data_IF_752518939595
#
_entry.id   IF_752518939595
#
_cell.length_a   1.000
_cell.length_b   1.000
_cell.length_c   1.000
_cell.angle_alpha   90.00
_cell.angle_beta   90.00
_cell.angle_gamma   90.00
#
_symmetry.space_group_name_H-M   'P 1'
#
loop_
_entity.id
_entity.type
_entity.pdbx_description
1 polymer ?
#
# COMPACT_ATOMS: atom_id res chain seq x y z
N UNK A 1 -21.76 -17.94 -54.63
CA UNK A 1 -22.20 -18.18 -53.37
C UNK A 1 -23.17 -16.71 -52.64
N UNK A 2 -24.05 -17.15 -52.67
CA UNK A 2 -25.27 -16.03 -51.94
C UNK A 2 -24.70 -15.08 -50.95
N UNK A 3 -24.62 -13.98 -50.83
CA UNK A 3 -24.44 -13.36 -49.34
C UNK A 3 -25.58 -13.72 -48.56
N UNK A 4 -25.34 -13.98 -47.12
CA UNK A 4 -26.05 -15.03 -46.47
C UNK A 4 -26.65 -13.45 -45.40
N UNK A 5 -27.27 -12.57 -46.10
CA UNK A 5 -27.87 -10.81 -45.46
C UNK A 5 -28.86 -11.30 -44.93
N UNK A 6 -28.60 -11.01 -43.68
CA UNK A 6 -29.28 -11.80 -42.04
C UNK A 6 -31.03 -11.08 -42.94
N UNK A 7 -32.02 -11.53 -42.78
CA UNK A 7 -33.23 -10.66 -42.99
C UNK A 7 -33.68 -9.71 -41.69
N UNK A 8 -33.22 -8.69 -41.63
CA UNK A 8 -34.12 -7.74 -40.33
C UNK A 8 -34.81 -6.61 -40.63
N UNK A 9 -35.46 -6.13 -39.95
CA UNK A 9 -36.03 -5.24 -40.52
C UNK A 9 -35.40 -3.67 -39.94
N UNK A 10 -35.67 -2.13 -40.24
CA UNK A 10 -34.96 -1.51 -40.00
C UNK A 10 -35.19 -0.90 -38.56
N UNK A 11 -36.49 -1.41 -37.66
CA UNK A 11 -36.32 -1.15 -36.34
C UNK A 11 -35.69 -2.44 -35.80
N UNK A 12 -35.81 -3.38 -36.11
CA UNK A 12 -35.01 -4.24 -35.37
C UNK A 12 -33.35 -4.33 -35.24
N UNK A 13 -32.96 -3.43 -36.45
CA UNK A 13 -31.55 -3.49 -36.79
C UNK A 13 -30.88 -2.30 -35.50
N UNK A 14 -31.98 -1.31 -35.76
CA UNK A 14 -31.43 0.17 -34.61
C UNK A 14 -31.79 -0.31 -33.63
N UNK A 15 -32.58 -0.98 -33.11
CA UNK A 15 -32.72 -1.51 -31.36
C UNK A 15 -32.00 -2.19 -31.00
N UNK A 16 -30.80 -3.54 -32.09
CA UNK A 16 -30.19 -4.13 -31.77
C UNK A 16 -28.69 -3.67 -31.51
N UNK A 17 -28.64 -2.69 -32.07
CA UNK A 17 -27.49 -1.67 -31.80
C UNK A 17 -27.18 -0.61 -30.95
N UNK A 18 -28.50 -0.26 -30.55
CA UNK A 18 -28.63 0.66 -29.64
C UNK A 18 -28.76 -0.24 -28.21
N UNK A 19 -29.00 -1.47 -28.28
CA UNK A 19 -28.62 -2.69 -26.91
C UNK A 19 -27.50 -3.27 -26.98
N UNK A 20 -26.48 -3.24 -27.72
CA UNK A 20 -25.19 -3.81 -28.53
C UNK A 20 -25.71 -5.54 -28.58
N UNK A 21 -27.13 -5.89 -29.10
CA UNK A 21 -27.79 -7.39 -29.22
C UNK A 21 -27.13 -7.59 -31.00
N UNK A 22 -26.47 -9.09 -31.03
CA UNK A 22 -25.67 -9.43 -31.93
C UNK A 22 -27.30 -10.04 -32.41
N UNK A 23 -27.62 -9.80 -33.99
CA UNK A 23 -28.77 -9.89 -34.55
C UNK A 23 -28.95 -11.54 -35.08
N UNK A 24 -28.06 -12.02 -35.11
CA UNK A 24 -27.49 -13.83 -35.81
C UNK A 24 -27.95 -14.75 -34.22
N UNK A 25 -27.74 -13.96 -33.43
CA UNK A 25 -28.74 -15.03 -32.09
C UNK A 25 -30.16 -14.81 -31.38
N UNK A 26 -30.78 -13.76 -32.60
CA UNK A 26 -31.96 -13.51 -32.58
C UNK A 26 -33.08 -14.38 -33.32
N UNK A 27 -33.63 -15.30 -33.02
CA UNK A 27 -34.89 -15.82 -33.59
C UNK A 27 -36.13 -15.38 -34.30
N UNK A 28 -36.06 -14.58 -35.81
CA UNK A 28 -37.13 -13.76 -36.44
C UNK A 28 -38.38 -14.64 -36.30
N UNK A 29 -39.46 -13.76 -35.71
CA UNK A 29 -40.99 -14.65 -36.18
C UNK A 29 -41.34 -14.42 -37.51
N UNK A 30 -40.78 -13.26 -38.68
CA UNK A 30 -41.39 -13.05 -39.83
C UNK A 30 -41.26 -13.85 -40.85
N UNK A 31 -42.06 -13.35 -41.86
CA UNK A 31 -42.38 -14.46 -43.51
C UNK A 31 -40.50 -14.91 -43.37
N UNK A 32 -40.68 -15.39 -44.05
CA UNK A 32 -38.71 -16.20 -44.60
C UNK A 32 -37.67 -15.82 -42.98
N UNK A 33 -37.86 -16.14 -41.78
CA UNK A 33 -37.07 -15.86 -40.83
C UNK A 33 -36.77 -14.51 -40.73
N UNK A 34 -37.37 -13.71 -40.83
CA UNK A 34 -37.05 -11.88 -40.50
C UNK A 34 -37.48 -11.52 -39.59
N UNK A 35 -36.32 -11.25 -38.82
CA UNK A 35 -36.40 -10.22 -37.53
C UNK A 35 -36.88 -8.95 -37.53
N UNK A 36 -37.87 -9.36 -36.00
CA UNK A 36 -38.73 -7.91 -36.21
C UNK A 36 -38.04 -7.02 -35.37
N UNK A 37 -38.84 -5.80 -34.30
CA UNK A 37 -38.45 -5.30 -33.09
C UNK A 37 -38.50 -6.13 -32.10
N UNK A 38 -39.97 -6.76 -32.04
CA UNK A 38 -40.55 -7.43 -31.02
C UNK A 38 -40.04 -9.18 -30.87
N UNK A 39 -39.04 -9.30 -31.95
CA UNK A 39 -38.27 -10.35 -31.45
C UNK A 39 -36.88 -10.12 -30.65
N UNK A 40 -36.26 -8.52 -31.09
CA UNK A 40 -35.17 -8.35 -30.02
C UNK A 40 -35.45 -7.99 -28.75
N UNK A 41 -36.77 -7.25 -28.48
CA UNK A 41 -37.13 -7.08 -27.10
C UNK A 41 -37.11 -8.22 -26.47
N UNK A 42 -38.03 -9.70 -27.17
CA UNK A 42 -38.16 -10.67 -26.78
C UNK A 42 -36.84 -11.39 -26.33
N UNK A 43 -36.07 -11.05 -26.83
CA UNK A 43 -34.63 -11.77 -26.84
C UNK A 43 -33.89 -11.14 -25.42
N UNK A 44 -33.91 -9.65 -25.17
CA UNK A 44 -33.44 -8.87 -24.11
C UNK A 44 -34.10 -9.67 -22.70
N UNK A 45 -35.54 -10.08 -22.83
CA UNK A 45 -36.13 -10.41 -21.57
C UNK A 45 -35.96 -11.18 -21.70
N UNK A 46 -35.55 -12.83 -22.40
CA UNK A 46 -34.65 -14.15 -22.09
C UNK A 46 -33.42 -13.93 -21.51
N UNK A 47 -32.86 -13.01 -22.23
CA UNK A 47 -31.29 -13.31 -21.63
C UNK A 47 -30.81 -11.88 -20.79
N UNK A 48 -31.55 -11.66 -19.97
CA UNK A 48 -31.27 -10.71 -19.11
C UNK A 48 -31.52 -11.59 -17.81
N UNK A 49 -30.35 -11.83 -17.07
CA UNK A 49 -30.33 -12.82 -15.86
C UNK A 49 -30.36 -11.83 -15.13
N UNK A 50 -32.49 -12.25 -14.31
CA UNK A 50 -32.68 -10.93 -13.53
C UNK A 50 -32.34 -11.81 -11.87
N UNK A 51 -31.31 -10.85 -11.21
CA UNK A 51 -31.02 -11.41 -9.89
C UNK A 51 -31.22 -10.11 -9.20
N UNK A 52 -32.13 -11.14 -8.34
CA UNK A 52 -32.47 -10.07 -7.13
C UNK A 52 -31.54 -8.80 -6.28
N UNK A 53 -31.73 -7.72 -5.44
CA UNK A 53 -31.06 -7.04 -5.56
C UNK A 53 -29.68 -7.51 -4.08
N UNK A 54 -30.50 -8.27 -3.68
CA UNK A 54 -29.80 -9.05 -1.91
C UNK A 54 -28.83 -10.14 -2.61
N UNK A 55 -29.45 -10.73 -3.58
CA UNK A 55 -28.52 -12.07 -4.43
C UNK A 55 -27.79 -11.91 -4.98
N UNK A 56 -27.61 -10.49 -5.69
CA UNK A 56 -26.36 -10.00 -6.03
C UNK A 56 -25.31 -9.53 -5.10
N UNK A 57 -25.31 -8.93 -3.97
CA UNK A 57 -24.07 -8.69 -3.02
C UNK A 57 -24.19 -9.70 -2.56
N UNK A 58 -24.29 -11.00 -2.36
CA UNK A 58 -23.84 -11.99 -1.89
C UNK A 58 -23.35 -13.37 -2.65
N UNK A 59 -23.46 -12.77 -3.81
CA UNK A 59 -22.93 -13.44 -4.83
C UNK A 59 -21.85 -12.40 -5.59
N UNK A 60 -21.68 -12.02 -5.19
CA UNK A 60 -20.44 -10.63 -5.48
C UNK A 60 -19.11 -11.47 -3.94
N UNK A 61 -19.69 -11.27 -3.13
CA UNK A 61 -19.07 -11.45 -1.94
C UNK A 61 -17.99 -12.52 -1.74
N UNK A 62 -19.21 -13.67 -2.61
CA UNK A 62 -18.52 -15.28 -2.43
C UNK A 62 -17.85 -15.42 -3.96
N UNK A 63 -17.60 -14.33 -5.18
CA UNK A 63 -17.32 -14.69 -6.45
C UNK A 63 -17.88 -15.64 -6.44
N UNK A 64 -19.51 -16.07 -6.79
CA UNK A 64 -20.06 -16.79 -7.12
C UNK A 64 -20.45 -16.31 -8.58
N UNK A 65 -20.41 -16.77 -10.37
CA UNK A 65 -21.03 -16.48 -11.31
C UNK A 65 -22.76 -16.89 -11.14
N UNK A 66 -23.43 -15.93 -11.57
CA UNK A 66 -25.18 -16.30 -11.72
C UNK A 66 -25.37 -16.51 -12.80
N UNK A 67 -24.26 -16.26 -13.90
CA UNK A 67 -24.64 -16.15 -15.32
C UNK A 67 -25.45 -18.39 -15.36
N UNK A 68 -25.34 -18.83 -14.37
CA UNK A 68 -25.29 -20.62 -14.94
C UNK A 68 -26.55 -20.97 -13.06
N UNK A 69 -26.82 -20.26 -12.68
CA UNK A 69 -27.76 -20.13 -12.10
C UNK A 69 -29.16 -20.00 -12.17
N UNK A 70 -30.24 -21.21 -11.64
CA UNK A 70 -31.68 -21.01 -12.06
C UNK A 70 -31.95 -20.83 -11.47
N UNK A 71 -32.61 -19.73 -11.33
CA UNK A 71 -33.31 -19.15 -10.65
C UNK A 71 -34.99 -19.20 -9.66
N UNK A 72 -35.36 -19.78 -8.92
CA UNK A 72 -36.74 -20.01 -8.33
C UNK A 72 -37.43 -18.96 -7.91
N UNK A 73 -37.21 -17.56 -8.17
CA UNK A 73 -37.87 -16.33 -8.01
C UNK A 73 -38.98 -16.52 -8.81
N UNK A 74 -40.20 -15.48 -8.97
CA UNK A 74 -41.07 -15.25 -9.72
C UNK A 74 -40.52 -14.41 -11.63
N UNK A 75 -41.04 -14.84 -12.40
CA UNK A 75 -40.31 -15.15 -13.78
C UNK A 75 -38.63 -15.43 -13.86
N UNK A 76 -38.21 -16.50 -13.10
CA UNK A 76 -36.68 -17.01 -14.08
C UNK A 76 -35.95 -15.99 -12.57
N UNK A 77 -35.99 -15.79 -11.55
CA UNK A 77 -35.75 -14.61 -10.78
C UNK A 77 -34.48 -15.27 -9.50
N UNK A 78 -33.06 -15.06 -9.59
CA UNK A 78 -32.52 -15.12 -8.53
C UNK A 78 -32.95 -14.67 -7.21
N UNK A 79 -32.91 -15.71 -6.34
CA UNK A 79 -32.98 -15.33 -4.97
C UNK A 79 -32.14 -15.68 -4.12
N UNK A 80 -32.05 -15.11 -2.77
CA UNK A 80 -30.94 -15.06 -2.35
C UNK A 80 -30.95 -16.61 -1.74
N UNK A 81 -31.86 -17.54 -1.63
CA UNK A 81 -31.64 -19.03 -1.63
C UNK A 81 -31.15 -19.96 -2.16
N UNK A 82 -30.90 -18.94 -3.87
CA UNK A 82 -30.59 -20.35 -4.88
C UNK A 82 -29.30 -19.81 -4.90
N UNK A 83 -28.47 -18.45 -4.42
CA UNK A 83 -27.04 -17.97 -4.34
C UNK A 83 -26.62 -18.98 -2.77
N UNK A 84 -27.13 -19.01 -2.06
CA UNK A 84 -27.02 -19.80 -1.06
C UNK A 84 -27.25 -21.09 -0.65
N UNK A 85 -27.90 -21.93 -1.57
CA UNK A 85 -27.44 -23.27 -2.30
C UNK A 85 -26.28 -24.05 -2.93
N UNK A 86 -25.59 -22.83 -3.08
CA UNK A 86 -24.15 -23.52 -4.15
C UNK A 86 -23.39 -22.71 -3.15
N UNK A 87 -23.44 -22.34 -1.83
CA UNK A 87 -22.29 -22.26 -0.88
C UNK A 87 -22.72 -23.80 -0.28
N UNK A 88 -21.27 -24.44 0.07
CA UNK A 88 -21.17 -25.56 0.95
C UNK A 88 -21.95 -25.40 2.50
N UNK A 89 -23.16 -25.83 2.57
CA UNK A 89 -23.80 -26.22 3.84
C UNK A 89 -22.40 -27.34 4.95
N UNK A 90 -21.47 -26.82 5.20
CA UNK A 90 -21.11 -27.38 7.05
C UNK A 90 -20.27 -26.23 7.35
N UNK A 91 -20.93 -25.30 8.25
CA UNK A 91 -20.28 -24.04 8.97
C UNK A 91 -21.06 -24.46 10.46
N UNK A 92 -21.33 -25.38 10.46
CA UNK A 92 -21.02 -25.59 12.52
C UNK A 92 -20.52 -26.72 13.15
N UNK A 93 -19.96 -26.30 14.61
CA UNK A 93 -19.12 -27.60 14.90
C UNK A 93 -18.05 -28.13 14.88
N UNK A 94 -16.74 -27.27 14.98
CA UNK A 94 -15.51 -27.54 15.76
C UNK A 94 -15.08 -28.98 14.95
N UNK A 95 -13.67 -29.11 14.46
CA UNK A 95 -12.64 -29.38 14.72
C UNK A 95 -11.65 -29.14 13.83
N UNK A 96 -10.50 -28.61 14.18
CA UNK A 96 -9.30 -28.48 13.24
C UNK A 96 -8.63 -30.12 12.63
N UNK A 97 -9.07 -29.61 10.56
CA UNK A 97 -7.89 -30.64 10.22
C UNK A 97 -7.14 -29.36 9.23
N UNK A 98 -5.87 -29.63 8.89
CA UNK A 98 -5.39 -28.85 8.23
C UNK A 98 -5.31 -28.61 6.99
N UNK A 99 -4.74 -27.97 6.18
CA UNK A 99 -4.89 -27.38 4.95
C UNK A 99 -3.75 -28.62 3.69
N UNK A 100 -4.59 -29.08 3.33
CA UNK A 100 -3.22 -29.89 2.45
C UNK A 100 -4.50 -29.84 0.99
N UNK A 101 -4.68 -29.69 0.25
CA UNK A 101 -4.92 -29.79 -1.39
C UNK A 101 -5.58 -28.63 -1.98
N UNK A 102 -4.98 -27.86 -1.85
CA UNK A 102 -5.28 -26.78 -3.28
C UNK A 102 -3.68 -27.21 -4.14
N UNK A 103 -4.42 -27.29 -5.43
CA UNK A 103 -4.12 -27.96 -6.41
C UNK A 103 -2.71 -26.70 -6.83
N UNK A 104 -1.67 -26.88 -6.83
CA UNK A 104 -0.59 -26.15 -7.74
C UNK A 104 -0.90 -25.83 -8.30
N UNK A 105 -1.24 -24.44 -9.05
CA UNK A 105 -0.97 -23.62 -10.34
C UNK A 105 0.18 -23.64 -10.40
N UNK A 106 1.16 -24.06 -11.71
CA UNK A 106 2.08 -24.06 -11.87
C UNK A 106 2.91 -22.58 -11.86
N UNK A 107 3.69 -22.19 -10.75
CA UNK A 107 4.45 -21.17 -11.11
C UNK A 107 5.27 -20.51 -12.37
N UNK A 108 4.74 -19.67 -12.93
CA UNK A 108 5.23 -19.12 -13.91
C UNK A 108 6.82 -18.24 -13.19
N UNK A 109 8.04 -18.71 -13.55
CA UNK A 109 9.26 -17.77 -12.75
C UNK A 109 8.89 -16.37 -13.27
N UNK A 110 8.77 -15.92 -11.56
CA UNK A 110 8.44 -14.93 -11.30
C UNK A 110 9.71 -13.19 -11.95
N UNK A 111 10.48 -13.45 -12.30
CA UNK A 111 11.82 -13.32 -13.01
C UNK A 111 11.52 -12.87 -14.81
N UNK A 112 10.64 -12.99 -15.48
CA UNK A 112 10.42 -12.77 -16.52
C UNK A 112 9.31 -12.25 -16.66
N UNK A 113 9.46 -10.97 -17.11
CA UNK A 113 8.25 -9.96 -17.99
C UNK A 113 8.43 -9.41 -19.11
N UNK A 114 7.07 -9.53 -20.23
CA UNK A 114 7.28 -8.88 -21.60
C UNK A 114 8.50 -8.26 -22.22
N UNK A 115 9.08 -7.47 -21.10
CA UNK A 115 9.96 -6.54 -21.07
C UNK A 115 11.51 -7.11 -20.79
N UNK A 116 11.92 -8.63 -20.37
CA UNK A 116 13.16 -9.06 -20.25
C UNK A 116 13.12 -9.25 -19.02
N UNK A 117 14.05 -10.13 -18.32
CA UNK A 117 14.44 -10.61 -17.05
C UNK A 117 14.07 -9.74 -15.73
N UNK A 118 13.81 -10.20 -14.51
CA UNK A 118 13.65 -9.19 -13.53
C UNK A 118 14.49 -10.09 -12.01
N UNK A 119 15.18 -9.44 -11.59
CA UNK A 119 16.02 -9.63 -10.70
C UNK A 119 14.85 -9.64 -9.48
N UNK A 120 14.35 -9.89 -8.75
CA UNK A 120 13.26 -9.45 -7.24
C UNK A 120 14.51 -9.99 -5.86
N UNK A 121 14.90 -8.99 -5.27
CA UNK A 121 16.18 -9.53 -4.02
C UNK A 121 14.95 -9.09 -2.94
N UNK A 122 14.79 -10.10 -2.41
CA UNK A 122 13.99 -10.11 -1.24
C UNK A 122 14.66 -9.15 -0.01
N UNK A 123 13.27 -8.06 0.57
CA UNK A 123 13.48 -7.10 1.73
C UNK A 123 14.29 -7.83 2.98
N UNK A 124 15.49 -7.74 3.89
CA UNK A 124 15.76 -8.02 5.31
C UNK A 124 14.51 -7.25 5.73
N UNK A 125 13.78 -7.71 7.27
CA UNK A 125 13.18 -6.85 8.11
C UNK A 125 13.49 -5.72 8.24
N UNK A 126 14.80 -5.36 8.89
CA UNK A 126 15.47 -3.62 8.97
C UNK A 126 15.09 -3.11 7.91
N UNK A 127 15.69 -3.47 6.49
CA UNK A 127 15.38 -2.67 5.63
C UNK A 127 13.74 -1.93 5.23
N UNK A 128 12.92 -2.96 5.75
CA UNK A 128 11.31 -3.21 5.84
C UNK A 128 10.77 -2.05 6.50
N UNK A 129 11.30 -1.94 7.81
CA UNK A 129 11.13 -0.90 8.35
C UNK A 129 11.68 0.67 8.99
N UNK A 130 13.37 0.61 8.40
CA UNK A 130 13.36 1.93 7.69
C UNK A 130 12.60 2.08 6.57
N UNK A 131 12.27 1.86 5.66
CA UNK A 131 11.58 1.94 4.46
C UNK A 131 10.23 2.37 4.77
N UNK A 132 9.00 1.94 5.72
CA UNK A 132 8.07 2.46 6.16
C UNK A 132 8.09 3.58 7.17
N UNK A 133 9.44 3.65 8.03
CA UNK A 133 9.97 5.26 8.48
C UNK A 133 9.80 6.29 7.88
N UNK A 134 10.81 5.65 6.78
CA UNK A 134 10.89 7.11 5.94
C UNK A 134 9.78 7.63 5.42
N UNK A 135 9.39 6.63 4.43
CA UNK A 135 8.07 6.92 4.09
C UNK A 135 6.75 7.68 4.70
N UNK A 136 6.61 7.17 6.06
CA UNK A 136 5.86 7.46 7.06
C UNK A 136 6.66 8.92 7.35
N UNK A 137 7.65 9.60 7.81
CA UNK A 137 7.94 10.76 7.89
C UNK A 137 8.28 12.12 6.72
N UNK A 138 7.78 11.73 5.35
CA UNK A 138 8.33 12.10 4.66
C UNK A 138 6.56 12.68 4.18
N UNK A 139 5.82 11.64 4.62
CA UNK A 139 4.34 11.97 3.97
C UNK A 139 3.88 12.82 4.85
N UNK A 140 4.07 12.92 6.16
CA UNK A 140 3.75 13.37 7.73
C UNK A 140 4.22 14.69 7.53
N UNK A 141 5.34 14.86 7.41
CA UNK A 141 5.75 16.31 8.23
C UNK A 141 6.12 17.54 6.67
N UNK A 142 5.52 18.55 7.03
CA UNK A 142 5.99 19.38 6.07
C UNK A 142 7.43 19.67 6.14
N UNK A 143 8.30 18.80 5.09
CA UNK A 143 10.05 19.13 5.52
C UNK A 143 10.09 20.75 4.35
N UNK A 144 11.53 21.01 5.05
CA UNK A 144 11.84 22.19 4.28
C UNK A 144 13.05 21.99 4.75
N UNK A 145 14.29 22.82 2.99
CA UNK A 145 15.83 22.61 3.94
C UNK A 145 16.34 24.05 3.16
N UNK A 146 17.04 24.14 4.80
CA UNK A 146 18.16 25.13 4.85
C UNK A 146 19.62 24.60 4.34
N UNK A 147 20.72 25.82 3.96
CA UNK A 147 21.84 25.20 3.84
C UNK A 147 22.25 26.90 4.10
N UNK A 148 23.38 26.44 4.80
CA UNK A 148 24.10 27.68 5.39
C UNK A 148 25.95 27.07 5.39
N UNK A 149 26.61 27.86 5.40
CA UNK A 149 28.11 27.86 5.56
C UNK A 149 28.63 28.18 6.81
N UNK A 150 29.39 27.81 7.06
CA UNK A 150 29.78 27.80 8.61
C UNK A 150 31.63 28.05 8.66
N UNK A 151 32.12 28.61 8.84
CA UNK A 151 33.60 28.87 9.37
C UNK A 151 34.05 28.66 10.51
N UNK A 152 35.04 27.23 10.16
CA UNK A 152 35.46 25.98 10.67
C UNK A 152 36.33 25.44 11.68
N UNK A 153 37.20 27.77 11.36
CA UNK A 153 38.42 27.80 12.15
C UNK A 153 38.83 27.87 12.96
N UNK A 154 38.33 28.31 13.80
CA UNK A 154 38.20 28.67 15.12
C UNK A 154 37.72 27.09 16.12
N UNK A 155 36.97 26.92 15.42
CA UNK A 155 36.28 25.10 16.14
C UNK A 155 37.39 24.20 15.78
N UNK A 156 38.34 23.91 14.88
CA UNK A 156 39.48 23.42 14.86
C UNK A 156 40.80 24.02 15.32
N UNK A 157 41.11 24.95 15.66
CA UNK A 157 41.98 25.93 16.88
C UNK A 157 41.63 25.34 18.05
N UNK A 158 40.42 25.58 18.61
CA UNK A 158 40.00 24.78 19.83
C UNK A 158 40.05 23.37 20.27
N UNK A 159 39.74 22.76 18.94
CA UNK A 159 40.03 21.30 18.95
C UNK A 159 41.40 21.02 18.96
N UNK A 160 42.36 21.50 18.41
CA UNK A 160 43.75 21.47 18.98
C UNK A 160 44.11 21.67 20.91
N UNK A 161 43.58 22.19 21.21
CA UNK A 161 43.82 22.69 22.36
C UNK A 161 43.26 21.58 23.56
N UNK A 162 42.07 21.16 23.41
CA UNK A 162 41.51 20.23 23.88
C UNK A 162 41.65 18.76 23.62
N UNK A 163 42.19 18.68 22.66
CA UNK A 163 42.65 17.57 22.31
C UNK A 163 44.08 16.25 23.68
N UNK A 164 44.78 17.40 23.32
CA UNK A 164 45.61 16.52 24.45
C UNK A 164 45.15 16.06 26.18
N UNK A 165 44.75 17.49 26.46
CA UNK A 165 44.15 17.03 27.91
C UNK A 165 42.84 16.37 28.00
N UNK A 166 42.40 15.99 26.96
CA UNK A 166 40.74 15.09 27.22
C UNK A 166 41.45 13.83 26.69
N UNK A 167 42.47 13.39 26.11
CA UNK A 167 43.20 12.35 25.34
C UNK A 167 43.84 11.60 26.41
N UNK A 168 44.77 12.29 27.84
CA UNK A 168 45.21 11.90 28.96
C UNK A 168 44.27 11.46 29.93
N UNK A 169 43.18 12.32 29.71
CA UNK A 169 42.34 12.08 30.77
C UNK A 169 41.24 10.90 30.69
N UNK A 170 41.24 10.42 29.30
CA UNK A 170 40.36 9.63 29.00
C UNK A 170 40.78 8.50 27.87
N UNK A 171 41.77 8.56 27.07
CA UNK A 171 42.31 7.60 26.43
C UNK A 171 41.70 7.96 25.34
N UNK A 172 40.38 8.55 24.94
CA UNK A 172 39.89 8.80 23.76
C UNK A 172 40.33 9.76 23.13
N UNK A 173 39.90 9.82 21.24
CA UNK A 173 40.32 10.91 20.68
C UNK A 173 39.05 11.81 20.56
N UNK A 174 39.11 13.16 20.70
CA UNK A 174 37.54 14.26 20.49
C UNK A 174 37.84 14.34 18.93
N UNK A 175 36.53 14.28 18.44
CA UNK A 175 36.40 14.48 16.81
C UNK A 175 35.79 15.72 16.75
N UNK A 176 35.23 15.78 15.82
CA UNK A 176 34.85 17.90 15.13
C UNK A 176 33.25 17.24 15.35
N UNK A 177 32.77 16.13 15.27
CA UNK A 177 31.54 15.61 15.84
C UNK A 177 31.32 15.64 16.90
N UNK A 178 31.97 15.00 17.89
CA UNK A 178 31.61 16.09 19.21
C UNK A 178 31.17 16.99 19.45
N UNK A 179 32.40 18.28 19.01
CA UNK A 179 32.02 19.69 19.17
C UNK A 179 30.68 20.05 18.51
N UNK A 180 30.93 19.69 17.55
CA UNK A 180 28.97 19.71 16.81
C UNK A 180 28.02 19.34 17.69
N UNK A 181 27.85 18.41 18.02
CA UNK A 181 27.02 17.65 19.10
C UNK A 181 27.02 18.71 20.35
N UNK A 182 27.66 19.00 21.01
CA UNK A 182 27.75 20.06 22.53
C UNK A 182 27.40 21.20 22.09
N UNK A 183 27.58 21.74 20.88
CA UNK A 183 26.85 22.90 20.27
C UNK A 183 25.26 22.85 19.77
N UNK A 184 24.78 21.65 19.12
CA UNK A 184 24.10 21.50 19.29
C UNK A 184 22.93 21.33 20.36
N UNK A 185 22.99 20.67 21.21
CA UNK A 185 22.53 20.44 22.37
C UNK A 185 22.43 21.24 23.49
N UNK A 186 23.75 22.15 23.13
CA UNK A 186 23.62 23.72 24.02
C UNK A 186 22.66 24.90 23.25
N UNK A 187 22.46 24.64 22.35
CA UNK A 187 22.05 25.69 21.46
C UNK A 187 20.17 24.77 21.38
N UNK A 188 19.72 23.80 21.63
CA UNK A 188 18.48 23.51 21.63
C UNK A 188 17.66 24.18 22.66
N UNK A 189 18.62 24.00 24.12
CA UNK A 189 18.32 24.50 25.38
C UNK A 189 17.54 25.80 25.52
N UNK A 190 18.21 26.28 24.44
CA UNK A 190 18.14 27.83 24.25
C UNK A 190 16.77 28.07 22.85
N UNK A 191 16.35 26.92 22.62
CA UNK A 191 15.51 27.29 21.30
C UNK A 191 14.26 26.23 21.88
N UNK A 192 13.40 26.37 22.68
CA UNK A 192 12.75 25.24 22.92
C UNK A 192 11.54 24.75 21.91
N UNK A 193 11.54 25.72 21.11
CA UNK A 193 10.46 24.96 19.59
C UNK A 193 10.83 24.30 18.55
N UNK A 194 12.24 24.11 18.62
CA UNK A 194 12.97 23.54 17.70
C UNK A 194 13.24 22.21 18.59
N UNK A 195 13.33 21.99 19.53
CA UNK A 195 13.50 20.62 20.60
C UNK A 195 12.36 20.27 20.62
N UNK A 196 10.77 20.38 20.08
CA UNK A 196 9.73 20.02 20.65
C UNK A 196 8.87 19.46 19.73
N UNK A 197 8.17 17.60 20.05
CA UNK A 197 7.45 17.27 19.37
C UNK A 197 5.79 17.76 19.11
N UNK A 198 5.09 17.14 18.39
CA UNK A 198 3.99 17.35 18.18
C UNK A 198 2.75 16.38 18.43
N UNK A 199 1.85 16.15 19.23
CA UNK A 199 1.09 14.83 19.59
C UNK A 199 -0.11 14.48 18.58
N UNK A 200 0.01 13.18 18.16
CA UNK A 200 -0.77 12.06 17.30
C UNK A 200 -1.60 13.13 16.49
N UNK A 201 -2.59 13.91 17.68
CA UNK A 201 -3.50 14.31 17.20
C UNK A 201 -3.58 15.70 16.45
N UNK A 202 -1.96 15.87 16.84
CA UNK A 202 -1.91 17.58 16.17
C UNK A 202 -2.43 18.61 16.96
N UNK A 203 -3.10 18.68 18.57
CA UNK A 203 -3.25 20.10 18.79
C UNK A 203 -2.18 20.23 19.86
N UNK A 204 -1.17 19.56 20.42
CA UNK A 204 -0.47 20.35 21.65
C UNK A 204 0.77 19.88 20.88
N UNK A 205 1.69 20.87 20.71
CA UNK A 205 3.51 21.40 20.59
C UNK A 205 3.80 21.24 22.53
N UNK A 206 4.54 19.43 22.68
CA UNK A 206 5.41 19.18 23.91
C UNK A 206 6.82 19.80 23.20
N UNK A 207 6.93 20.63 24.36
CA UNK A 207 8.04 21.22 24.30
C UNK A 207 9.33 20.43 25.66
N UNK A 208 10.09 20.00 25.23
CA UNK A 208 11.32 19.08 26.23
C UNK A 208 12.71 20.38 26.54
N UNK A 209 12.27 19.78 28.01
CA UNK A 209 13.10 20.82 28.92
C UNK A 209 14.94 20.11 28.63
N UNK A 210 14.48 19.08 28.47
CA UNK A 210 15.92 18.27 28.36
C UNK A 210 16.23 17.45 26.80
N UNK A 211 17.64 17.44 26.77
CA UNK A 211 17.86 17.03 25.43
C UNK A 211 19.01 15.09 25.30
N UNK A 212 17.48 14.69 24.33
CA UNK A 212 18.32 13.02 23.89
C UNK A 212 18.95 13.55 22.50
N UNK A 213 20.08 13.18 22.85
CA UNK A 213 20.79 13.54 20.80
C UNK A 213 21.34 11.77 20.67
N UNK A 214 20.11 11.94 19.10
CA UNK A 214 20.97 10.39 18.44
C UNK A 214 21.88 10.54 17.46
N UNK A 215 22.93 10.25 17.33
CA UNK A 215 23.49 9.88 16.30
C UNK A 215 23.47 9.58 15.13
N UNK A 216 23.34 9.42 13.96
CA UNK A 216 23.23 8.12 12.69
C UNK A 216 24.65 7.81 12.48
N UNK A 217 24.81 6.52 12.27
CA UNK A 217 25.83 5.38 12.41
C UNK A 217 25.76 4.61 11.00
N UNK A 218 26.31 5.02 9.94
CA UNK A 218 26.19 4.23 8.25
C UNK A 218 26.76 3.26 9.20
N UNK A 219 26.60 2.08 8.68
CA UNK A 219 26.85 0.66 8.74
C UNK A 219 26.97 -0.08 7.12
N UNK A 220 28.05 -1.07 6.94
CA UNK A 220 27.52 -1.64 5.34
C UNK A 220 26.16 -2.32 5.25
N UNK A 221 25.40 -2.45 6.18
CA UNK A 221 24.28 -3.48 6.43
C UNK A 221 23.31 -3.17 6.82
N UNK A 222 22.99 -1.78 6.98
CA UNK A 222 22.27 -0.70 7.22
C UNK A 222 22.71 0.80 8.21
N UNK A 223 21.77 0.85 9.29
CA UNK A 223 21.89 2.26 10.00
C UNK A 223 21.72 2.18 11.05
N UNK A 224 22.50 2.30 12.44
CA UNK A 224 22.43 2.04 13.50
C UNK A 224 22.32 4.21 14.33
N UNK A 225 21.35 4.08 15.06
CA UNK A 225 21.22 5.56 15.71
C UNK A 225 21.46 5.63 17.47
N UNK A 226 22.19 5.65 17.72
CA UNK A 226 22.68 5.23 19.52
C UNK A 226 22.40 6.49 19.63
N UNK A 227 21.81 6.60 21.04
CA UNK A 227 20.78 7.78 21.83
C UNK A 227 21.99 7.92 22.80
N UNK A 228 22.35 9.53 23.48
CA UNK A 228 22.28 9.66 24.59
C UNK A 228 21.73 10.52 24.94
N UNK A 229 21.31 9.72 25.93
CA UNK A 229 19.94 10.49 27.01
C UNK A 229 20.59 11.45 27.93
N UNK A 230 20.02 12.86 28.02
CA UNK A 230 20.12 13.47 28.88
C UNK A 230 21.10 14.32 28.58
N UNK A 231 21.65 14.69 27.47
CA UNK A 231 23.02 15.15 26.70
C UNK A 231 23.64 16.49 27.33
N UNK A 232 22.53 17.46 28.16
CA UNK A 232 22.77 18.23 28.28
C UNK A 232 23.32 18.52 29.78
N UNK A 233 23.12 17.49 30.03
CA UNK A 233 23.80 17.38 31.72
C UNK A 233 25.19 16.57 31.69
N UNK A 234 25.74 16.34 30.58
CA UNK A 234 27.15 15.76 30.07
C UNK A 234 28.28 16.50 29.70
N UNK A 235 28.93 16.13 30.35
CA UNK A 235 30.39 17.14 29.79
C UNK A 235 30.67 16.64 28.62
N UNK A 236 31.52 17.35 27.70
CA UNK A 236 32.23 17.18 26.65
C UNK A 236 33.09 15.57 26.39
N UNK A 237 33.40 15.14 27.38
CA UNK A 237 34.12 14.14 27.56
C UNK A 237 33.24 12.76 27.47
N UNK A 238 32.03 13.06 28.66
CA UNK A 238 30.81 12.06 28.45
C UNK A 238 30.04 11.85 26.88
N UNK A 239 29.88 12.46 26.27
CA UNK A 239 29.62 12.79 24.53
C UNK A 239 30.03 11.93 24.29
N UNK A 240 31.23 12.37 23.57
CA UNK A 240 32.84 12.03 23.20
C UNK A 240 32.88 10.26 23.53
N UNK A 241 32.49 9.39 24.57
CA UNK A 241 32.61 8.78 25.43
C UNK A 241 31.52 7.79 24.51
N UNK A 242 29.77 8.32 24.17
CA UNK A 242 28.92 7.89 24.27
C UNK A 242 28.67 7.53 22.54
N UNK A 243 29.42 7.56 22.07
CA UNK A 243 29.46 7.47 20.54
C UNK A 243 30.27 6.62 19.90
#
# INVERSE_FOLDING_TARGET
MADDKLRATPAARKLADDLGINLYDVTGSGANGRVHKEDVETYKDTNVVRISPLAKRIALEHNIAWQEIQGTGHRGKIMKKDVLALLPENIENDTIKSPAQIEKVEEVPDNITSYGEIERIPMTPMRKVIAQRMVESYLTAPTFTLNYEVDMTEMLALRKKVLDPIMEATGKKVTVTDLLSLAVVKTLMKHPYINASLTEDGKTIITHNYVNLAMAVGMDNGLMTPVVYNAEKNELVRVSCSF
#
